data_IF_783913626685
#
_entry.id   IF_783913626685
#
_cell.length_a   1.000
_cell.length_b   1.000
_cell.length_c   1.000
_cell.angle_alpha   90.00
_cell.angle_beta   90.00
_cell.angle_gamma   90.00
#
_symmetry.space_group_name_H-M   'P 1'
#
loop_
_entity.id
_entity.type
_entity.pdbx_description
1 polymer ?
#
# COMPACT_ATOMS: atom_id res chain seq x y z
N UNK A 1 -1.36 -14.44 16.45
CA UNK A 1 -1.53 -13.20 15.57
C UNK A 1 -1.71 -13.52 13.61
N UNK A 2 -2.22 -13.63 12.83
CA UNK A 2 -2.02 -13.73 11.49
C UNK A 2 -1.83 -11.98 10.88
N UNK A 3 -0.87 -11.73 11.03
CA UNK A 3 -0.44 -10.28 9.93
C UNK A 3 0.92 -10.98 9.67
N UNK A 4 0.57 -10.68 7.80
CA UNK A 4 1.32 -11.29 6.75
C UNK A 4 3.14 -11.52 7.40
N UNK A 5 3.59 -12.43 7.96
CA UNK A 5 4.38 -12.57 8.43
C UNK A 5 5.64 -12.79 7.00
N UNK A 6 6.27 -11.89 6.91
CA UNK A 6 7.06 -11.84 5.50
C UNK A 6 6.73 -10.60 4.52
N UNK A 7 5.55 -9.49 5.19
CA UNK A 7 5.46 -8.68 3.67
C UNK A 7 6.16 -7.52 5.26
N UNK A 8 7.57 -7.72 4.00
CA UNK A 8 8.96 -6.37 4.62
C UNK A 8 8.03 -5.27 3.72
N UNK A 9 8.68 -4.04 3.38
CA UNK A 9 8.17 -2.65 3.09
C UNK A 9 8.66 -2.56 1.67
N UNK A 10 9.77 -3.60 1.56
CA UNK A 10 10.25 -3.98 -0.06
C UNK A 10 9.43 -4.96 -0.95
N UNK A 11 8.35 -5.75 -0.15
CA UNK A 11 7.86 -6.53 -1.40
C UNK A 11 7.43 -5.63 -2.41
N UNK A 12 6.78 -4.42 -2.15
CA UNK A 12 6.23 -3.60 -3.01
C UNK A 12 6.99 -2.88 -4.18
N UNK A 13 8.05 -2.37 -3.41
CA UNK A 13 9.10 -2.51 -4.30
C UNK A 13 9.69 -2.74 -5.50
N UNK A 14 10.00 -3.66 -5.46
CA UNK A 14 10.68 -4.48 -6.45
C UNK A 14 9.45 -5.14 -7.44
N UNK A 15 7.99 -4.69 -7.06
CA UNK A 15 6.77 -5.42 -7.99
C UNK A 15 5.88 -3.97 -8.49
N UNK A 16 6.34 -3.05 -8.19
CA UNK A 16 5.20 -1.52 -8.69
C UNK A 16 5.08 -1.98 -10.50
N UNK A 17 6.09 -2.59 -11.08
CA UNK A 17 5.51 -2.90 -12.58
C UNK A 17 4.64 -3.88 -12.90
N UNK A 18 4.52 -5.17 -11.90
CA UNK A 18 3.36 -6.04 -12.11
C UNK A 18 2.05 -5.90 -10.62
N UNK A 19 1.85 -4.47 -10.73
CA UNK A 19 0.58 -4.07 -9.96
C UNK A 19 -0.22 -3.75 -10.40
N UNK A 20 -0.13 -3.14 -11.79
CA UNK A 20 -0.89 -1.97 -12.89
C UNK A 20 -2.39 -2.77 -12.87
N UNK A 21 -2.93 -3.86 -12.28
CA UNK A 21 -4.32 -5.01 -12.11
C UNK A 21 -4.84 -4.85 -10.98
N UNK A 22 -4.00 -4.06 -10.08
CA UNK A 22 -4.63 -4.08 -8.90
C UNK A 22 -5.42 -3.06 -8.31
N UNK A 23 -6.62 -3.64 -8.04
CA UNK A 23 -7.97 -2.68 -7.54
C UNK A 23 -8.05 -2.81 -5.94
N UNK A 24 -7.44 -4.16 -5.65
CA UNK A 24 -8.19 -4.65 -3.81
C UNK A 24 -6.70 -4.59 -3.02
N UNK A 25 -6.61 -4.32 -2.05
CA UNK A 25 -5.06 -4.40 -1.54
C UNK A 25 -5.84 -4.44 0.02
N UNK A 26 -5.88 -5.52 0.85
CA UNK A 26 -6.14 -5.27 2.26
C UNK A 26 -4.50 -6.17 3.11
N UNK A 27 -3.97 -4.72 4.15
CA UNK A 27 -2.90 -5.51 4.38
C UNK A 27 -3.37 -5.24 6.23
N UNK A 28 -4.77 -5.45 6.24
CA UNK A 28 -5.21 -5.78 7.78
C UNK A 28 -3.92 -6.00 8.84
N UNK A 29 -3.43 -5.38 10.14
CA UNK A 29 -2.93 -5.62 10.81
C UNK A 29 -1.47 -6.44 10.53
N UNK A 30 -0.92 -5.67 8.87
CA UNK A 30 0.23 -5.97 8.51
C UNK A 30 1.09 -4.96 8.78
N UNK A 31 2.74 -5.13 8.72
CA UNK A 31 3.70 -4.29 8.72
C UNK A 31 4.12 -3.04 7.76
N UNK A 32 3.37 -2.23 7.57
CA UNK A 32 2.88 -1.18 6.82
C UNK A 32 3.10 0.38 6.90
N UNK A 33 4.34 1.07 6.45
CA UNK A 33 4.60 2.34 6.80
C UNK A 33 4.10 3.18 5.30
N UNK A 34 4.69 4.71 5.44
CA UNK A 34 4.08 5.50 4.51
C UNK A 34 4.80 5.30 3.08
N UNK A 35 5.69 4.22 3.35
CA UNK A 35 6.88 3.67 2.15
C UNK A 35 6.06 2.81 1.02
N UNK A 36 5.47 1.97 1.95
CA UNK A 36 4.78 0.84 1.95
C UNK A 36 3.67 1.22 0.77
N UNK A 37 2.86 2.48 1.30
CA UNK A 37 1.95 3.11 1.01
C UNK A 37 2.35 3.62 -0.29
N UNK A 38 3.22 4.43 -0.26
CA UNK A 38 4.29 5.03 -1.79
C UNK A 38 4.48 3.93 -3.08
N UNK A 39 4.67 2.92 -2.61
CA UNK A 39 5.06 1.91 -3.34
C UNK A 39 3.30 1.29 -4.11
N UNK A 40 2.90 1.28 -3.34
CA UNK A 40 1.62 0.94 -3.62
C UNK A 40 0.43 1.82 -4.93
N UNK A 41 0.42 3.22 -3.92
CA UNK A 41 0.18 4.14 -4.78
C UNK A 41 0.55 3.86 -6.31
N UNK A 42 1.88 3.75 -6.64
CA UNK A 42 2.62 4.37 -7.52
C UNK A 42 2.53 2.63 -8.87
N UNK A 43 2.18 1.75 -8.12
CA UNK A 43 1.92 0.59 -8.91
C UNK A 43 0.63 0.25 -9.49
N UNK A 44 -0.17 0.53 -8.45
CA UNK A 44 -1.95 0.54 -8.59
C UNK A 44 -2.76 1.42 -8.97
N UNK A 45 -2.61 2.10 -10.39
CA UNK A 45 -3.06 3.08 -10.74
C UNK A 45 -4.72 2.78 -10.73
N UNK A 46 -5.01 1.40 -10.88
CA UNK A 46 -6.56 1.01 -10.84
C UNK A 46 -7.03 0.65 -9.53
N UNK A 47 -6.62 0.97 -8.20
CA UNK A 47 -6.45 0.38 -6.77
C UNK A 47 -8.16 1.31 -6.54
N UNK A 48 -8.74 1.04 -6.13
CA UNK A 48 -10.48 1.31 -5.87
C UNK A 48 -10.42 1.31 -4.18
N UNK A 49 -10.05 -0.17 -3.21
CA UNK A 49 -9.82 -0.74 -2.02
C UNK A 49 -8.39 -0.63 -1.45
N UNK A 50 -8.42 0.40 -0.43
CA UNK A 50 -7.20 -0.05 0.57
C UNK A 50 -7.60 -0.52 1.89
N UNK A 51 -7.37 -1.06 2.43
CA UNK A 51 -7.07 -1.74 4.04
C UNK A 51 -5.69 -1.46 4.46
N UNK A 52 -5.77 -0.25 5.59
CA UNK A 52 -4.47 -0.30 6.17
C UNK A 52 -4.90 -0.25 8.06
N UNK A 53 -5.88 -0.73 8.29
CA UNK A 53 -6.50 -1.13 9.35
C UNK A 53 -5.82 -1.63 10.68
N UNK A 54 -4.96 -1.29 11.57
CA UNK A 54 -4.54 -1.91 13.23
C UNK A 54 -2.81 -1.61 11.76
N UNK A 55 -2.58 -1.19 11.11
CA UNK A 55 -1.12 -0.60 10.46
C UNK A 55 0.20 0.25 11.22
N UNK A 56 0.45 0.32 12.63
CA UNK A 56 1.00 1.48 13.64
C UNK A 56 1.86 2.43 12.62
N UNK A 57 2.57 1.82 11.61
CA UNK A 57 3.74 2.59 11.20
C UNK A 57 2.92 3.60 10.03
N UNK A 58 1.85 3.40 9.94
CA UNK A 58 1.11 4.53 8.93
C UNK A 58 0.47 5.63 9.35
N UNK A 59 1.49 6.58 8.76
CA UNK A 59 0.68 8.10 9.08
C UNK A 59 0.13 8.79 8.04
N UNK A 60 -0.68 9.94 8.56
CA UNK A 60 -0.86 10.87 7.36
C UNK A 60 -0.67 11.27 5.91
N UNK A 61 0.86 11.31 6.40
CA UNK A 61 2.20 11.35 5.14
C UNK A 61 1.57 10.26 3.83
N UNK A 62 0.94 9.44 4.20
CA UNK A 62 0.54 8.14 3.41
C UNK A 62 -0.67 8.42 2.46
N UNK A 63 -1.67 9.71 3.32
CA UNK A 63 -2.43 10.23 2.44
C UNK A 63 -2.36 11.32 1.44
N UNK A 64 -0.96 11.87 1.26
CA UNK A 64 -0.05 12.71 -0.13
C UNK A 64 0.22 11.68 -0.89
N UNK A 65 0.93 10.22 -0.65
CA UNK A 65 1.31 9.44 -1.63
C UNK A 65 -0.50 9.00 -2.50
N UNK A 66 -1.55 8.96 -1.67
CA UNK A 66 -2.49 8.35 -2.03
C UNK A 66 -3.19 9.46 -3.29
N UNK A 67 -2.85 11.01 -2.92
CA UNK A 67 -3.65 11.76 -3.40
C UNK A 67 -3.07 11.93 -4.98
N UNK A 68 -1.82 11.60 -5.05
CA UNK A 68 -1.18 12.08 -6.10
C UNK A 68 -1.23 10.92 -7.04
N UNK A 69 -2.34 9.47 -6.92
CA UNK A 69 -3.04 8.38 -8.07
C UNK A 69 -4.07 8.98 -8.65
N UNK A 70 -4.78 9.34 -7.74
CA UNK A 70 -6.00 10.27 -7.84
C UNK A 70 -6.16 11.09 -8.69
N UNK A 71 -5.83 11.10 -10.17
CA UNK A 71 -6.07 11.88 -11.46
C UNK A 71 -7.58 12.26 -11.35
N UNK A 72 -8.02 13.31 -10.83
CA UNK A 72 -9.29 14.14 -11.55
C UNK A 72 -9.12 13.41 -13.17
#
# INVERSE_FOLDING_TARGET
MKGCEGLTEQVFANSIDHMKNLEVINLLSCFANDETVAHIAQGSPHLQYLCLSNCPQVTDRSLISLSQVVKC
#
